data_IF_883630576201
#
_entry.id   IF_883630576201
#
_cell.length_a   1.000
_cell.length_b   1.000
_cell.length_c   1.000
_cell.angle_alpha   90.00
_cell.angle_beta   90.00
_cell.angle_gamma   90.00
#
_symmetry.space_group_name_H-M   'P 1'
#
loop_
_entity.id
_entity.type
_entity.pdbx_description
1 polymer ?
#
# COMPACT_ATOMS: atom_id res chain seq x y z
N UNK A 1 -50.84 -77.31 25.51
CA UNK A 1 -51.16 -76.21 25.17
C UNK A 1 -51.12 -74.86 26.16
N UNK A 2 -50.14 -74.27 25.98
CA UNK A 2 -49.63 -72.95 25.06
C UNK A 2 -50.70 -71.92 25.46
N UNK A 3 -50.48 -71.00 25.62
CA UNK A 3 -49.54 -70.33 25.20
C UNK A 3 -49.06 -68.39 26.18
N UNK A 4 -48.22 -68.20 26.85
CA UNK A 4 -47.77 -67.01 27.57
C UNK A 4 -48.07 -66.16 26.93
N UNK A 5 -48.08 -65.17 27.16
CA UNK A 5 -48.62 -63.77 26.93
C UNK A 5 -48.12 -62.43 27.51
N UNK A 6 -46.91 -62.58 27.51
CA UNK A 6 -45.90 -61.76 27.71
C UNK A 6 -46.36 -59.89 27.25
N UNK A 7 -45.90 -59.58 29.04
CA UNK A 7 -46.04 -57.81 28.89
C UNK A 7 -45.07 -56.86 27.82
N UNK A 8 -45.86 -56.38 27.24
CA UNK A 8 -45.35 -55.41 26.26
C UNK A 8 -44.78 -54.20 27.22
N UNK A 9 -43.82 -54.04 27.61
CA UNK A 9 -43.23 -52.99 28.10
C UNK A 9 -42.65 -51.65 26.84
N UNK A 10 -43.59 -50.38 27.17
CA UNK A 10 -42.97 -49.43 26.62
C UNK A 10 -41.89 -48.73 26.81
N UNK A 11 -41.01 -48.88 25.73
CA UNK A 11 -39.82 -48.48 25.17
C UNK A 11 -40.00 -47.36 24.09
N UNK A 12 -39.97 -46.00 25.52
CA UNK A 12 -39.65 -45.10 24.33
C UNK A 12 -38.47 -44.87 23.91
N UNK A 13 -38.31 -45.22 22.66
CA UNK A 13 -36.70 -45.04 21.97
C UNK A 13 -37.19 -43.50 22.01
N UNK A 14 -36.02 -42.68 23.16
CA UNK A 14 -35.57 -41.41 23.30
C UNK A 14 -34.67 -41.34 21.70
N UNK A 15 -35.47 -41.03 20.70
CA UNK A 15 -34.54 -40.41 19.25
C UNK A 15 -33.96 -38.83 19.97
N UNK A 16 -32.76 -39.15 20.42
CA UNK A 16 -32.11 -38.18 20.33
C UNK A 16 -31.44 -37.44 19.31
N UNK A 17 -31.92 -35.90 19.35
CA UNK A 17 -31.64 -35.12 18.03
C UNK A 17 -29.99 -35.25 18.05
N UNK A 18 -29.03 -36.03 17.60
CA UNK A 18 -27.81 -36.08 17.33
C UNK A 18 -27.57 -34.27 16.32
N UNK A 19 -27.52 -33.58 17.34
CA UNK A 19 -27.37 -32.26 16.56
C UNK A 19 -25.63 -32.49 15.96
N UNK A 20 -25.99 -32.75 14.58
CA UNK A 20 -25.10 -32.73 13.07
C UNK A 20 -24.79 -31.37 13.08
N UNK A 21 -23.41 -30.84 14.45
CA UNK A 21 -22.60 -30.26 14.18
C UNK A 21 -21.92 -30.61 13.61
N UNK A 22 -21.96 -30.17 12.43
CA UNK A 22 -20.69 -30.02 11.20
C UNK A 22 -20.18 -28.82 11.43
N UNK A 23 -18.84 -29.43 12.87
CA UNK A 23 -17.78 -28.82 12.69
C UNK A 23 -17.62 -28.34 11.54
N UNK A 24 -17.35 -26.91 11.00
CA UNK A 24 -16.97 -26.33 9.90
C UNK A 24 -15.60 -26.53 10.09
N UNK A 25 -14.25 -27.28 9.98
CA UNK A 25 -13.15 -27.69 10.38
C UNK A 25 -12.21 -26.05 10.13
N UNK A 26 -12.55 -25.12 11.06
CA UNK A 26 -11.61 -23.76 10.93
C UNK A 26 -10.68 -24.03 11.64
N UNK A 27 -9.37 -24.51 10.98
CA UNK A 27 -8.52 -24.28 11.45
C UNK A 27 -7.48 -23.57 11.96
N UNK A 28 -8.21 -22.02 12.19
CA UNK A 28 -7.87 -20.98 12.95
C UNK A 28 -9.11 -19.98 12.81
N UNK A 29 -8.88 -19.61 13.83
CA UNK A 29 -10.20 -18.50 14.61
C UNK A 29 -10.10 -17.32 14.01
N UNK A 30 -10.73 -16.06 14.12
CA UNK A 30 -10.60 -14.71 13.61
C UNK A 30 -9.45 -14.19 14.32
N UNK A 31 -9.74 -14.29 15.36
CA UNK A 31 -8.92 -13.97 16.88
C UNK A 31 -7.38 -14.32 16.55
N UNK A 32 -7.07 -15.99 16.24
CA UNK A 32 -5.85 -16.30 16.29
C UNK A 32 -5.31 -15.37 14.59
N UNK A 33 -6.11 -15.75 13.64
CA UNK A 33 -5.94 -15.03 12.17
C UNK A 33 -4.98 -13.78 12.50
N UNK A 34 -5.61 -12.94 13.23
CA UNK A 34 -5.25 -11.40 13.51
C UNK A 34 -4.14 -10.97 13.94
N UNK A 35 -3.96 -12.24 15.19
CA UNK A 35 -2.69 -12.13 16.26
C UNK A 35 -1.43 -13.05 15.96
N UNK A 36 -1.50 -13.64 14.61
CA UNK A 36 -0.87 -14.83 14.13
C UNK A 36 0.30 -14.25 13.55
N UNK A 37 1.68 -14.18 14.52
CA UNK A 37 2.88 -13.61 14.11
C UNK A 37 3.53 -14.51 13.25
N UNK A 38 3.19 -15.73 12.69
CA UNK A 38 4.28 -16.16 11.23
C UNK A 38 2.85 -16.90 10.37
N UNK A 39 2.06 -15.65 9.90
CA UNK A 39 0.97 -16.36 8.81
C UNK A 39 1.88 -16.38 7.66
N UNK A 40 2.82 -16.21 6.83
CA UNK A 40 3.31 -17.07 5.97
C UNK A 40 3.78 -18.63 6.35
N UNK A 41 4.24 -19.04 6.96
CA UNK A 41 4.83 -20.03 7.04
C UNK A 41 3.53 -21.04 7.81
N UNK A 42 2.31 -21.23 8.43
CA UNK A 42 1.47 -21.47 9.17
C UNK A 42 0.08 -21.63 7.87
N UNK A 43 -0.18 -20.71 7.17
CA UNK A 43 -1.04 -20.73 6.23
C UNK A 43 -0.88 -20.85 4.89
N UNK A 44 0.62 -21.16 4.34
CA UNK A 44 1.45 -21.14 3.41
C UNK A 44 2.12 -22.19 3.08
N UNK A 45 3.18 -22.34 3.79
CA UNK A 45 3.87 -22.65 3.83
C UNK A 45 4.13 -24.46 4.16
N UNK A 46 3.90 -24.45 5.88
CA UNK A 46 3.65 -26.00 6.67
C UNK A 46 2.78 -27.17 5.76
N UNK A 47 1.42 -26.81 5.36
CA UNK A 47 0.60 -27.59 5.21
C UNK A 47 -0.17 -27.44 3.44
N UNK A 48 1.21 -26.48 3.14
CA UNK A 48 1.15 -26.57 1.31
C UNK A 48 -0.34 -25.86 0.76
N UNK A 49 -1.06 -24.55 1.41
CA UNK A 49 -1.92 -23.49 1.63
C UNK A 49 -3.06 -24.33 1.92
N UNK A 50 -3.56 -25.57 2.08
CA UNK A 50 -4.13 -26.54 2.99
C UNK A 50 -5.22 -25.56 4.11
N UNK A 51 -4.34 -24.75 5.42
CA UNK A 51 -4.61 -24.36 6.12
C UNK A 51 -5.49 -22.98 6.15
N UNK A 52 -4.66 -22.53 4.27
CA UNK A 52 -5.52 -21.07 4.21
C UNK A 52 -6.76 -21.38 3.64
N UNK A 53 -7.08 -22.68 3.29
CA UNK A 53 -8.15 -23.29 2.65
C UNK A 53 -9.44 -23.55 3.74
N UNK A 54 -8.95 -24.44 4.77
CA UNK A 54 -9.55 -24.75 5.82
C UNK A 54 -10.09 -23.65 6.66
N UNK A 55 -9.53 -22.26 6.86
CA UNK A 55 -9.79 -21.37 7.74
C UNK A 55 -10.43 -20.31 6.51
N UNK A 56 -10.93 -20.36 5.69
CA UNK A 56 -11.49 -19.45 4.53
C UNK A 56 -12.76 -19.12 5.14
N UNK A 57 -13.09 -19.42 6.09
CA UNK A 57 -14.45 -18.26 6.55
C UNK A 57 -13.95 -17.34 7.18
N UNK A 58 -13.08 -17.54 8.09
CA UNK A 58 -12.60 -16.95 9.03
C UNK A 58 -11.85 -15.81 8.48
N UNK A 59 -11.49 -16.17 7.15
CA UNK A 59 -10.38 -15.22 6.64
C UNK A 59 -11.51 -14.50 5.80
N UNK A 60 -12.75 -14.68 5.20
CA UNK A 60 -14.07 -13.62 4.69
C UNK A 60 -14.21 -13.08 5.68
N UNK A 61 -14.49 -13.40 6.70
CA UNK A 61 -15.05 -12.23 7.75
C UNK A 61 -14.09 -11.17 8.13
N UNK A 62 -12.93 -11.11 7.62
CA UNK A 62 -11.80 -10.47 8.27
C UNK A 62 -12.26 -8.54 7.46
N UNK A 63 -12.34 -7.76 8.35
CA UNK A 63 -12.38 -6.40 8.06
C UNK A 63 -11.39 -5.81 6.80
N UNK A 64 -11.73 -5.01 5.73
CA UNK A 64 -10.44 -4.26 5.15
C UNK A 64 -8.88 -4.28 5.77
N UNK A 65 -9.13 -3.74 6.87
CA UNK A 65 -7.78 -2.90 7.65
C UNK A 65 -7.47 -4.55 8.00
N UNK A 66 -8.03 -5.47 9.10
CA UNK A 66 -7.42 -6.94 9.65
C UNK A 66 -6.96 -7.44 8.15
N UNK A 67 -7.60 -7.41 7.12
CA UNK A 67 -6.69 -8.45 5.82
C UNK A 67 -5.76 -8.09 5.57
N UNK A 68 -5.75 -6.36 5.13
CA UNK A 68 -4.46 -5.59 4.74
C UNK A 68 -3.32 -5.68 5.48
N UNK A 69 -3.56 -6.18 7.04
CA UNK A 69 -2.31 -5.99 8.02
C UNK A 69 -1.98 -7.67 7.60
N UNK A 70 -2.96 -9.13 7.86
CA UNK A 70 -2.82 -10.23 7.56
C UNK A 70 -1.79 -10.32 6.43
N UNK A 71 -2.07 -9.78 5.13
CA UNK A 71 -1.55 -9.70 3.78
C UNK A 71 0.07 -9.28 3.97
N UNK A 72 0.07 -7.93 4.61
CA UNK A 72 1.39 -7.28 4.80
C UNK A 72 2.23 -8.43 5.57
N UNK A 73 1.62 -8.84 6.42
CA UNK A 73 2.58 -9.43 7.56
C UNK A 73 2.78 -10.50 6.74
N UNK A 74 2.52 -11.58 5.71
CA UNK A 74 2.21 -12.50 5.06
C UNK A 74 3.79 -12.40 4.08
N UNK A 75 3.62 -10.68 3.08
CA UNK A 75 4.25 -10.78 1.95
C UNK A 75 5.62 -10.11 2.44
N UNK A 76 5.90 -9.63 4.10
CA UNK A 76 7.09 -8.94 4.99
C UNK A 76 8.03 -10.59 5.34
N UNK A 77 6.68 -11.48 5.53
CA UNK A 77 8.02 -13.13 5.56
C UNK A 77 8.27 -13.66 4.89
N UNK A 78 7.16 -13.46 3.37
CA UNK A 78 7.55 -13.78 2.26
C UNK A 78 9.42 -13.87 1.36
N UNK A 79 9.80 -14.84 1.86
CA UNK A 79 11.00 -15.24 0.97
C UNK A 79 10.90 -14.16 -0.49
N UNK A 80 12.10 -13.71 -0.96
CA UNK A 80 12.17 -12.97 -2.51
C UNK A 80 12.19 -13.83 -3.42
N UNK A 81 11.79 -15.15 -3.31
CA UNK A 81 11.70 -16.40 -4.78
C UNK A 81 10.33 -16.37 -4.75
N UNK A 82 9.63 -16.14 -3.36
CA UNK A 82 8.40 -16.93 -3.14
C UNK A 82 6.94 -16.57 -3.62
N UNK A 83 7.30 -15.28 -3.86
CA UNK A 83 5.97 -14.41 -4.50
C UNK A 83 5.52 -14.76 -5.66
N UNK A 84 6.07 -15.42 -6.41
CA UNK A 84 4.77 -16.23 -7.78
C UNK A 84 4.28 -17.60 -6.98
N UNK A 85 5.34 -18.12 -6.64
CA UNK A 85 4.55 -19.29 -5.26
C UNK A 85 3.38 -19.14 -4.53
N UNK A 86 3.74 -18.17 -3.88
CA UNK A 86 2.72 -17.39 -3.12
C UNK A 86 1.36 -16.88 -3.64
N UNK A 87 1.53 -16.17 -4.66
CA UNK A 87 0.01 -15.82 -5.64
C UNK A 87 -0.24 -17.41 -6.09
N UNK A 88 0.51 -18.24 -6.71
CA UNK A 88 -0.14 -19.38 -7.33
C UNK A 88 -0.68 -20.30 -6.36
N UNK A 89 -0.60 -20.09 -4.97
CA UNK A 89 -0.99 -21.36 -4.17
C UNK A 89 -2.12 -20.45 -3.90
N UNK A 90 -2.56 -19.40 -3.59
CA UNK A 90 -4.04 -17.92 -3.26
C UNK A 90 -4.60 -18.51 -4.40
N UNK A 91 -4.68 -18.30 -5.52
CA UNK A 91 -5.13 -18.45 -6.72
C UNK A 91 -5.45 -20.32 -6.73
N UNK A 92 -4.49 -21.07 -6.44
CA UNK A 92 -4.82 -22.77 -6.53
C UNK A 92 -6.21 -23.21 -4.88
N UNK A 93 -5.67 -21.98 -4.03
CA UNK A 93 -7.05 -22.30 -3.00
C UNK A 93 -8.14 -21.64 -3.05
N UNK A 94 -9.20 -22.49 -2.25
CA UNK A 94 -10.70 -21.88 -2.78
C UNK A 94 -10.86 -20.84 -1.41
N UNK A 95 -9.84 -19.75 -1.45
CA UNK A 95 -10.11 -19.02 -1.14
C UNK A 95 -10.51 -17.70 -0.94
N UNK A 96 -10.67 -16.76 -0.10
CA UNK A 96 -12.04 -15.61 -0.45
C UNK A 96 -11.01 -14.80 -1.34
N UNK A 97 -12.25 -14.33 -2.54
CA UNK A 97 -11.56 -13.06 -3.82
C UNK A 97 -11.12 -12.31 -3.22
N UNK A 98 -11.82 -11.61 -2.32
CA UNK A 98 -11.22 -10.51 -1.62
C UNK A 98 -9.90 -10.57 -0.76
N UNK A 99 -9.20 -11.52 -0.47
CA UNK A 99 -8.32 -12.25 0.04
C UNK A 99 -7.44 -12.21 -0.87
N UNK A 100 -7.91 -13.33 -1.70
CA UNK A 100 -7.00 -13.20 -3.39
C UNK A 100 -6.30 -12.04 -3.87
N UNK A 101 -7.34 -11.47 -4.12
CA UNK A 101 -7.16 -10.07 -4.68
C UNK A 101 -6.41 -8.55 -4.03
N UNK A 102 -6.51 -9.44 -2.76
CA UNK A 102 -5.40 -8.01 -1.64
C UNK A 102 -3.74 -9.09 -1.71
N UNK A 103 -3.90 -9.88 -1.93
CA UNK A 103 -2.59 -10.70 -1.80
C UNK A 103 -1.93 -10.28 -3.49
N UNK A 104 -2.88 -10.13 -4.67
CA UNK A 104 -2.05 -10.21 -5.83
C UNK A 104 -2.05 -8.44 -6.04
N UNK A 105 -2.59 -7.82 -5.22
CA UNK A 105 -2.64 -5.89 -5.18
C UNK A 105 -1.17 -5.68 -4.51
N UNK A 106 -0.69 -6.71 -3.19
CA UNK A 106 0.52 -6.67 -2.40
C UNK A 106 1.83 -7.05 -3.45
N UNK A 107 1.37 -8.29 -3.56
CA UNK A 107 2.88 -8.30 -4.45
C UNK A 107 2.50 -7.86 -5.87
N UNK A 108 2.54 -6.98 -6.27
CA UNK A 108 2.23 -5.91 -7.37
C UNK A 108 2.94 -4.47 -6.53
N UNK A 109 2.35 -4.02 -5.35
CA UNK A 109 3.18 -2.90 -4.88
C UNK A 109 5.19 -3.77 -4.70
N UNK A 110 5.16 -4.55 -4.04
CA UNK A 110 6.21 -5.21 -3.39
C UNK A 110 6.99 -5.64 -4.96
N UNK A 111 6.57 -5.84 -6.03
CA UNK A 111 7.50 -5.45 -6.97
C UNK A 111 7.74 -4.84 -8.02
N UNK A 112 6.65 -3.28 -7.59
CA UNK A 112 6.88 -1.82 -7.95
C UNK A 112 8.31 -1.32 -7.08
N UNK A 113 7.90 -1.76 -5.54
CA UNK A 113 8.87 -0.99 -4.44
C UNK A 113 10.12 -1.53 -4.86
N UNK A 114 10.11 -2.87 -5.23
CA UNK A 114 11.44 -3.96 -5.90
C UNK A 114 12.01 -2.80 -7.01
N UNK A 115 11.32 -2.27 -8.37
CA UNK A 115 11.83 -1.86 -9.18
C UNK A 115 12.62 -0.08 -9.11
N UNK A 116 11.89 0.13 -7.60
CA UNK A 116 12.18 1.55 -7.19
C UNK A 116 13.70 1.53 -6.81
N UNK A 117 14.28 0.01 -5.85
CA UNK A 117 14.97 0.26 -5.36
C UNK A 117 16.50 -0.34 -6.64
N UNK A 118 16.13 -0.67 -7.62
CA UNK A 118 16.24 -0.70 -9.05
C UNK A 118 17.20 0.71 -9.77
N UNK A 119 18.14 -0.09 -10.77
CA UNK A 119 18.69 0.87 -11.32
C UNK A 119 18.25 2.45 -11.42
N UNK A 120 17.35 1.56 -12.44
CA UNK A 120 16.15 3.16 -13.09
C UNK A 120 14.95 3.16 -12.19
N UNK A 121 15.00 3.63 -10.89
CA UNK A 121 14.00 3.39 -10.50
C UNK A 121 12.29 4.98 -10.84
N UNK A 122 13.08 5.72 -11.44
CA UNK A 122 11.59 6.51 -12.25
C UNK A 122 11.00 5.85 -13.38
N UNK A 123 11.39 4.89 -13.69
CA UNK A 123 10.35 4.18 -14.68
C UNK A 123 9.17 3.38 -14.18
N UNK A 124 9.06 2.97 -12.51
CA UNK A 124 8.26 2.87 -12.13
C UNK A 124 6.80 3.60 -12.05
N UNK A 125 7.32 4.94 -12.01
CA UNK A 125 5.57 6.10 -12.55
C UNK A 125 5.58 6.01 -13.83
N UNK A 126 5.76 5.41 -14.70
CA UNK A 126 5.70 4.70 -15.76
C UNK A 126 4.19 3.73 -16.20
N UNK A 127 4.96 2.67 -15.40
CA UNK A 127 4.43 1.11 -15.24
C UNK A 127 2.96 1.23 -15.43
N UNK A 128 2.25 0.63 -16.18
CA UNK A 128 0.70 0.45 -16.28
C UNK A 128 0.37 0.17 -14.76
N UNK A 129 1.10 -0.73 -13.89
CA UNK A 129 0.45 -1.66 -12.75
C UNK A 129 0.30 -0.12 -11.53
N UNK A 130 1.46 0.73 -11.92
CA UNK A 130 1.54 2.09 -11.10
C UNK A 130 0.58 2.66 -10.38
N UNK A 131 0.00 2.61 -9.23
CA UNK A 131 -1.40 3.37 -8.47
C UNK A 131 -0.91 3.39 -7.15
N UNK A 132 -1.73 5.07 -7.34
CA UNK A 132 -1.05 5.58 -5.71
C UNK A 132 -2.24 4.64 -4.22
N UNK A 133 -3.15 4.15 -4.95
CA UNK A 133 -3.83 3.90 -4.03
C UNK A 133 -3.44 2.61 -3.47
N UNK A 134 -2.63 1.57 -3.87
CA UNK A 134 -1.93 0.55 -3.28
C UNK A 134 -0.76 1.04 -2.43
N UNK A 135 -0.34 2.31 -2.56
CA UNK A 135 0.30 2.72 -1.73
C UNK A 135 0.09 3.11 -0.04
N UNK A 136 -1.34 3.34 -0.31
CA UNK A 136 -2.33 3.98 0.59
C UNK A 136 -3.04 2.58 1.62
N UNK A 137 -3.41 1.77 0.29
CA UNK A 137 -3.69 0.54 1.10
C UNK A 137 -2.76 0.02 2.02
N UNK A 138 -1.63 -0.33 1.69
CA UNK A 138 -0.39 -0.84 2.19
C UNK A 138 0.47 0.03 2.62
N UNK A 139 0.05 1.19 3.25
CA UNK A 139 0.96 1.98 3.81
C UNK A 139 2.02 1.35 5.30
N UNK A 140 1.81 0.25 5.99
CA UNK A 140 2.52 -0.39 6.63
C UNK A 140 3.84 -1.31 6.05
N UNK A 141 3.53 -1.96 4.75
CA UNK A 141 4.11 -2.50 4.01
C UNK A 141 5.60 -1.38 3.07
N UNK A 142 4.54 -0.21 3.04
CA UNK A 142 5.44 0.58 2.17
C UNK A 142 7.06 1.25 3.21
N UNK A 143 6.35 1.50 4.60
CA UNK A 143 7.09 2.18 5.73
C UNK A 143 8.00 1.30 5.76
N UNK A 144 7.87 -0.37 5.62
CA UNK A 144 8.95 -1.11 6.39
C UNK A 144 9.81 -1.02 5.04
N UNK A 145 9.45 -1.03 4.03
CA UNK A 145 10.16 -1.52 2.42
C UNK A 145 10.97 -0.04 1.72
N UNK A 146 10.50 1.13 2.50
CA UNK A 146 11.50 2.65 2.12
C UNK A 146 11.57 3.35 3.20
N UNK A 147 12.44 3.13 4.37
CA UNK A 147 12.14 3.75 5.57
C UNK A 147 13.32 4.26 5.48
N UNK A 148 14.11 5.34 4.63
CA UNK A 148 14.62 5.99 4.32
C UNK A 148 14.06 7.05 3.02
N UNK A 149 13.09 7.95 3.24
CA UNK A 149 12.43 8.49 2.31
C UNK A 149 12.96 9.63 1.46
N UNK A 150 14.00 10.24 2.09
CA UNK A 150 14.91 11.36 1.59
C UNK A 150 15.93 10.69 1.14
N UNK A 151 16.77 9.81 1.10
CA UNK A 151 17.76 8.98 0.36
C UNK A 151 17.12 8.50 -0.92
N UNK A 152 15.88 8.29 -1.16
CA UNK A 152 15.03 7.48 -1.69
C UNK A 152 14.55 8.99 -2.94
N UNK A 153 14.44 9.92 -2.22
CA UNK A 153 13.89 11.21 -3.14
C UNK A 153 15.16 11.60 -3.84
N UNK A 154 16.08 11.48 -3.23
CA UNK A 154 17.63 11.94 -3.80
C UNK A 154 18.27 11.20 -4.67
N UNK A 155 17.68 9.48 -4.58
CA UNK A 155 18.22 8.54 -5.75
C UNK A 155 17.29 8.42 -6.66
N UNK A 156 16.02 8.76 -6.61
CA UNK A 156 15.00 9.26 -7.87
C UNK A 156 15.51 10.69 -8.71
N UNK A 157 15.63 11.74 -7.78
CA UNK A 157 15.75 12.90 -8.50
C UNK A 157 17.47 12.46 -9.35
N UNK A 158 18.33 11.71 -9.50
CA UNK A 158 19.70 12.10 -9.67
C UNK A 158 19.42 10.81 -10.74
N UNK A 159 18.70 10.42 -10.76
CA UNK A 159 18.27 8.95 -11.63
C UNK A 159 16.77 9.66 -13.11
N UNK A 160 16.00 10.41 -12.35
CA UNK A 160 15.06 10.58 -13.63
C UNK A 160 15.47 11.83 -14.77
N UNK A 161 15.03 11.40 -15.96
CA UNK A 161 14.66 12.64 -16.78
C UNK A 161 13.90 13.80 -16.20
N UNK A 162 14.95 15.25 -16.78
CA UNK A 162 14.12 16.31 -16.19
C UNK A 162 12.66 16.98 -16.42
N UNK A 163 12.31 16.47 -17.93
CA UNK A 163 10.93 16.08 -18.23
C UNK A 163 10.05 15.29 -17.12
N UNK A 164 10.71 14.47 -16.92
CA UNK A 164 9.44 13.91 -15.57
C UNK A 164 9.42 14.16 -14.43
N UNK A 165 10.55 14.91 -14.08
CA UNK A 165 10.61 15.27 -12.45
C UNK A 165 9.53 15.86 -11.93
N UNK A 166 8.52 17.01 -12.90
CA UNK A 166 7.33 17.47 -11.99
C UNK A 166 6.44 16.59 -11.63
N UNK A 167 5.85 15.85 -13.03
CA UNK A 167 5.14 14.30 -12.29
C UNK A 167 5.46 13.51 -11.28
N UNK A 168 6.72 13.16 -11.45
CA UNK A 168 7.30 12.20 -10.17
C UNK A 168 7.33 13.10 -9.00
N UNK A 169 7.65 14.21 -8.65
CA UNK A 169 7.32 14.96 -7.83
C UNK A 169 6.10 14.91 -7.41
N UNK A 170 4.80 15.47 -8.02
CA UNK A 170 3.63 15.22 -7.55
C UNK A 170 2.96 14.12 -7.25
N UNK A 171 3.49 12.67 -7.74
CA UNK A 171 3.00 11.21 -7.54
C UNK A 171 3.43 11.17 -6.06
N UNK A 172 4.89 11.54 -6.03
CA UNK A 172 5.79 11.00 -4.59
C UNK A 172 4.81 11.92 -3.58
N UNK A 173 4.35 13.03 -4.22
CA UNK A 173 3.65 13.66 -2.39
C UNK A 173 2.45 13.24 -2.55
N UNK A 174 1.57 12.40 -3.02
CA UNK A 174 0.21 12.10 -3.62
C UNK A 174 0.66 10.15 -2.37
N UNK A 175 1.57 9.72 -3.12
CA UNK A 175 2.10 8.63 -2.19
C UNK A 175 2.04 8.71 -0.37
N UNK A 176 3.08 9.88 -0.37
CA UNK A 176 3.85 9.55 1.05
C UNK A 176 3.11 10.81 1.98
N UNK A 177 2.07 11.37 1.50
CA UNK A 177 0.78 12.40 1.97
C UNK A 177 0.04 11.97 3.30
N UNK A 178 -0.04 10.62 2.94
CA UNK A 178 -0.77 9.64 3.89
C UNK A 178 -0.04 9.01 4.84
N UNK A 179 0.80 8.65 4.68
CA UNK A 179 2.38 8.20 5.36
C UNK A 179 3.15 9.09 6.12
N UNK A 180 2.94 10.07 6.17
CA UNK A 180 3.56 11.18 6.62
C UNK A 180 2.40 12.00 7.55
N UNK A 181 1.26 11.78 7.89
CA UNK A 181 0.07 12.27 8.88
C UNK A 181 -0.03 10.67 9.61
N UNK A 182 0.84 10.09 9.81
CA UNK A 182 0.86 9.01 10.68
C UNK A 182 2.74 9.40 11.41
N UNK A 183 3.66 10.02 10.43
CA UNK A 183 4.76 10.07 11.05
C UNK A 183 5.41 11.68 11.11
N UNK A 184 5.45 12.29 13.04
CA UNK A 184 6.11 13.51 12.99
C UNK A 184 6.87 14.13 11.77
N UNK A 185 7.83 13.25 11.36
CA UNK A 185 9.20 13.30 10.62
C UNK A 185 9.02 14.27 9.25
N UNK A 186 9.39 15.51 8.84
CA UNK A 186 9.82 16.52 8.19
C UNK A 186 9.88 15.85 6.69
N UNK A 187 9.20 16.93 5.80
CA UNK A 187 9.16 17.33 4.17
C UNK A 187 9.66 16.09 3.01
N UNK A 188 8.78 15.47 2.12
CA UNK A 188 9.33 15.13 1.14
C UNK A 188 9.93 16.12 0.44
N UNK A 189 11.34 16.32 0.09
CA UNK A 189 11.86 17.48 -0.07
C UNK A 189 12.32 17.33 -1.64
N UNK A 190 11.65 16.59 -2.63
CA UNK A 190 12.11 15.76 -3.80
C UNK A 190 12.24 17.25 -4.88
N UNK A 191 11.10 18.49 -4.65
CA UNK A 191 10.93 19.33 -5.56
C UNK A 191 12.20 20.73 -5.40
N UNK A 192 12.30 20.44 -3.57
CA UNK A 192 13.89 21.52 -3.09
C UNK A 192 15.25 20.79 -3.78
N UNK A 193 15.10 19.51 -4.09
CA UNK A 193 16.37 18.45 -4.09
C UNK A 193 16.67 19.14 -6.00
N UNK A 194 15.22 19.07 -6.52
CA UNK A 194 15.92 19.08 -8.00
C UNK A 194 15.69 21.03 -7.99
N UNK A 195 15.47 21.80 -7.62
CA UNK A 195 16.33 22.99 -7.72
C UNK A 195 17.22 23.60 -7.22
N UNK A 196 17.39 22.61 -6.52
CA UNK A 196 19.26 23.19 -5.74
C UNK A 196 20.14 22.59 -6.76
N UNK A 197 19.40 21.20 -7.19
CA UNK A 197 20.70 20.80 -8.56
C UNK A 197 20.71 21.79 -9.49
N UNK A 198 19.48 22.52 -10.34
CA UNK A 198 19.38 23.72 -10.98
C UNK A 198 20.26 24.87 -10.35
N UNK A 199 20.24 25.21 -9.69
CA UNK A 199 21.28 26.31 -9.26
C UNK A 199 22.60 26.12 -9.35
N UNK A 200 23.34 24.84 -8.96
CA UNK A 200 24.78 24.32 -8.77
C UNK A 200 25.43 23.94 -9.94
N UNK A 201 24.39 24.09 -10.69
CA UNK A 201 25.60 24.32 -12.43
C UNK A 201 26.74 25.10 -12.88
N UNK A 202 27.61 24.52 -13.20
CA UNK A 202 28.86 25.43 -13.10
C UNK A 202 28.95 26.03 -14.80
N UNK A 203 28.19 27.04 -14.71
CA UNK A 203 28.25 27.50 -16.06
C UNK A 203 27.06 28.99 -15.79
N UNK A 204 26.69 29.81 -14.99
CA UNK A 204 26.04 31.17 -15.33
C UNK A 204 27.11 31.83 -14.48
N UNK A 205 27.79 32.72 -15.20
CA UNK A 205 28.58 33.65 -14.86
C UNK A 205 27.40 34.72 -14.91
N UNK A 206 27.14 35.68 -13.99
CA UNK A 206 26.92 36.70 -13.57
C UNK A 206 26.55 37.92 -14.66
N UNK A 207 25.25 38.35 -14.65
CA UNK A 207 25.02 39.09 -16.16
C UNK A 207 23.97 40.07 -15.56
N UNK A 208 23.27 40.32 -13.94
CA UNK A 208 22.38 41.17 -13.88
C UNK A 208 23.06 42.43 -12.38
N UNK A 209 23.58 43.58 -13.07
CA UNK A 209 23.70 44.30 -11.61
C UNK A 209 22.71 45.29 -11.30
N UNK A 210 22.61 45.36 -9.82
CA UNK A 210 21.01 46.39 -9.64
C UNK A 210 21.72 47.77 -9.72
N UNK A 211 20.36 48.34 -11.00
CA UNK A 211 20.32 49.87 -11.42
C UNK A 211 19.05 49.94 -10.37
N UNK A 212 20.17 50.68 -9.66
CA UNK A 212 19.00 51.41 -8.48
C UNK A 212 18.40 52.64 -9.34
N UNK A 213 17.68 53.29 -9.54
CA UNK A 213 17.00 54.37 -10.18
C UNK A 213 16.01 55.00 -9.45
N UNK A 214 16.05 56.20 -9.16
CA UNK A 214 15.34 56.73 -8.24
C UNK A 214 13.42 57.05 -8.77
N UNK A 215 12.03 56.89 -7.63
CA UNK A 215 11.34 57.38 -7.95
C UNK A 215 11.37 59.05 -7.53
N UNK A 216 10.39 59.46 -9.04
CA UNK A 216 10.37 60.79 -9.00
C UNK A 216 9.31 61.15 -10.26
N UNK A 217 8.31 60.86 -10.03
CA UNK A 217 7.18 61.40 -10.58
C UNK A 217 6.06 62.55 -10.42
N UNK A 218 6.58 63.81 -10.02
CA UNK A 218 5.91 65.07 -10.26
C UNK A 218 4.75 65.14 -10.29
N UNK A 219 3.38 65.36 -10.04
CA UNK A 219 2.25 65.89 -9.99
C UNK A 219 2.61 67.44 -11.23
N UNK A 220 1.87 67.49 -12.37
CA UNK A 220 1.60 68.58 -13.42
C UNK A 220 0.31 68.69 -13.33
N UNK A 221 -0.76 69.19 -12.70
CA UNK A 221 -1.57 69.94 -13.00
C UNK A 221 -1.84 71.35 -14.44
N UNK A 222 -2.65 70.84 -14.82
CA UNK A 222 -2.88 71.97 -16.30
C UNK A 222 -3.53 72.82 -15.60
N UNK A 223 -2.90 74.03 -15.72
CA UNK A 223 -4.21 75.38 -15.60
C UNK A 223 -4.20 76.10 -16.76
N UNK A 224 -5.26 76.37 -17.50
CA UNK A 224 -6.04 77.17 -18.20
C UNK A 224 -5.64 78.99 -18.02
N UNK A 225 -5.53 79.24 -19.06
CA UNK A 225 -5.40 81.23 -19.41
C UNK A 225 -4.68 81.42 -20.51
N UNK A 226 -5.21 82.10 -21.38
CA UNK A 226 -5.08 83.87 -21.86
C UNK A 226 -4.96 83.35 -23.71
N UNK A 227 -6.21 84.16 -24.10
CA UNK A 227 -6.60 85.12 -24.42
C UNK A 227 -6.04 86.17 -25.19
N UNK A 228 -6.73 86.46 -26.38
CA UNK A 228 -6.51 87.83 -27.06
C UNK A 228 -4.93 87.49 -28.10
N UNK A 229 -4.93 87.56 -29.38
CA UNK A 229 -5.83 88.82 -30.21
C UNK A 229 -6.52 87.94 -31.38
#
# INVERSE_FOLDING_TARGET
>A
METTRESWGKRQLAIQPQAINMEINMKYSLQELVSMENPYELLITKDNGTSLNESSEAIQQLSVKQRTALVTTIILQCPTDGFSKLNAMVHRTLCPEKFAGAVERACILNRLITKLHGDTPHLVFSNPEFDVSLFHEFADLVDHLIPDRKAFSEKLAASAPQEQHSKIARQLHEIFSVTLAKTDNKEIQFGAIIEEKSLSAPGRNSLFTPSTSQEKQATQTLTTNNIYN
#
